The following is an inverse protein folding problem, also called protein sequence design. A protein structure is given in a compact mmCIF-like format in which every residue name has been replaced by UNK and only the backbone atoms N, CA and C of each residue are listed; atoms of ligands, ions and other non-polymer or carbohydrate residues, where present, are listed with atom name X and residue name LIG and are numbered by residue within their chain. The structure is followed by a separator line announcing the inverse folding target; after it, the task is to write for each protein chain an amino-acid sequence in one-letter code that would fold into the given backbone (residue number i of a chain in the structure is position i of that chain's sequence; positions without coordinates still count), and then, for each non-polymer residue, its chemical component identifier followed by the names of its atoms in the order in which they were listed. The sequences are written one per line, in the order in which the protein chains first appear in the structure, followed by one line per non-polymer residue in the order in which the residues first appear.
data_IF_330724861379
#
_entry.id   IF_330724861379
#
_cell.length_a   1.000
_cell.length_b   1.000
_cell.length_c   1.000
_cell.angle_alpha   90.00
_cell.angle_beta   90.00
_cell.angle_gamma   90.00
#
_symmetry.space_group_name_H-M   'P 1'
#
loop_
_entity.id
_entity.type
_entity.pdbx_description
1 polymer ?
#
# COMPACT_ATOMS: atom_id res chain seq x y z
N UNK A 1 6.65 -21.09 -8.74
CA UNK A 1 6.23 -20.50 -7.62
C UNK A 1 4.64 -19.94 -8.49
N UNK A 2 3.43 -20.40 -7.74
CA UNK A 2 2.28 -20.18 -8.37
C UNK A 2 1.89 -18.90 -8.23
N UNK A 3 0.82 -18.32 -8.63
CA UNK A 3 0.32 -17.11 -9.04
C UNK A 3 0.17 -16.47 -7.94
N UNK A 4 -0.88 -17.24 -6.73
CA UNK A 4 -1.21 -16.95 -5.48
C UNK A 4 0.53 -16.67 -4.76
N UNK A 5 1.07 -17.62 -4.69
CA UNK A 5 2.17 -17.13 -3.94
C UNK A 5 3.20 -15.84 -4.62
N UNK A 6 3.27 -15.18 -5.80
CA UNK A 6 3.62 -14.14 -6.28
C UNK A 6 2.99 -12.78 -6.11
N UNK A 7 1.72 -13.01 -6.14
CA UNK A 7 0.98 -11.89 -5.40
C UNK A 7 1.00 -11.71 -4.15
N UNK A 8 0.67 -12.66 -3.52
CA UNK A 8 1.09 -12.66 -1.62
C UNK A 8 2.46 -11.74 -1.74
N UNK A 9 3.33 -12.22 -2.30
CA UNK A 9 4.58 -11.72 -2.00
C UNK A 9 5.03 -10.11 -2.39
N UNK A 10 4.41 -10.04 -3.37
CA UNK A 10 4.05 -8.27 -3.85
C UNK A 10 3.26 -7.79 -2.99
N UNK A 11 2.15 -7.96 -2.61
CA UNK A 11 1.21 -7.33 -1.45
C UNK A 11 1.87 -7.33 -0.59
N UNK A 12 2.61 -7.65 0.03
CA UNK A 12 3.34 -7.82 1.49
C UNK A 12 4.69 -6.89 1.12
N UNK A 13 5.53 -6.84 -0.04
CA UNK A 13 6.72 -5.76 -0.21
C UNK A 13 5.62 -4.58 -0.45
N UNK A 14 4.72 -4.05 -1.19
CA UNK A 14 4.08 -2.77 -1.61
C UNK A 14 3.19 -2.59 0.25
N UNK A 15 3.09 -3.42 0.75
CA UNK A 15 2.35 -2.96 2.21
C UNK A 15 3.27 -2.55 3.05
N UNK A 16 4.79 -2.94 3.03
CA UNK A 16 5.74 -2.68 3.74
C UNK A 16 6.54 -1.45 3.69
N UNK A 17 6.32 -0.95 2.51
CA UNK A 17 6.53 0.12 1.57
C UNK A 17 5.87 1.05 1.76
N UNK A 18 4.24 1.07 2.01
CA UNK A 18 3.87 1.95 2.78
C UNK A 18 3.70 2.39 3.68
N UNK A 19 3.61 1.09 4.69
CA UNK A 19 4.03 1.87 6.34
C UNK A 19 5.10 2.28 6.45
N UNK A 20 6.34 1.76 5.96
CA UNK A 20 7.39 3.27 6.14
C UNK A 20 7.07 4.77 5.95
N UNK A 21 6.83 4.55 4.37
CA UNK A 21 6.09 6.23 4.32
C UNK A 21 5.14 6.81 4.94
N UNK A 22 4.13 5.53 5.72
CA UNK A 22 3.64 6.08 6.57
C UNK A 22 4.16 6.89 8.21
N UNK A 23 5.09 5.96 8.82
CA UNK A 23 5.74 6.43 9.55
C UNK A 23 6.74 7.95 9.75
N UNK A 24 6.73 8.21 7.75
CA UNK A 24 7.60 9.29 7.94
C UNK A 24 6.89 10.34 8.14
N UNK A 25 5.29 10.52 8.39
CA UNK A 25 4.44 11.46 8.26
C UNK A 25 4.18 11.73 9.95
N UNK A 26 4.54 13.48 9.73
CA UNK A 26 4.71 13.88 11.50
C UNK A 26 6.06 14.05 12.13
N UNK A 27 6.44 12.73 11.52
CA UNK A 27 7.84 12.87 12.49
C UNK A 27 8.57 14.17 12.65
N UNK A 28 8.45 15.21 11.79
CA UNK A 28 9.00 16.39 12.18
C UNK A 28 8.64 17.57 12.57
N UNK A 29 7.75 17.73 13.16
CA UNK A 29 6.85 18.84 13.21
C UNK A 29 7.57 20.00 13.71
N UNK A 30 8.70 20.04 14.38
CA UNK A 30 9.92 21.34 14.66
C UNK A 30 10.26 22.56 13.12
N UNK A 31 10.22 21.44 12.06
CA UNK A 31 10.72 21.98 10.66
C UNK A 31 9.26 22.05 10.15
N UNK A 32 8.44 23.31 9.90
CA UNK A 32 7.61 23.78 9.55
C UNK A 32 7.41 23.23 7.70
N UNK A 33 8.55 23.65 6.90
CA UNK A 33 8.59 22.89 5.73
C UNK A 33 8.00 21.82 5.38
N UNK A 34 9.69 21.18 6.07
CA UNK A 34 9.59 19.25 6.16
C UNK A 34 7.64 19.05 6.68
N UNK A 35 7.74 19.20 7.76
CA UNK A 35 5.96 18.89 8.18
C UNK A 35 4.95 19.01 7.72
N UNK A 36 4.99 20.27 6.74
CA UNK A 36 4.01 20.65 5.08
C UNK A 36 4.15 19.34 4.32
N UNK A 37 5.33 19.08 3.96
CA UNK A 37 5.79 18.18 2.71
C UNK A 37 5.43 16.97 3.05
N UNK A 38 5.44 16.54 4.57
CA UNK A 38 5.19 15.30 5.09
C UNK A 38 3.62 15.27 5.14
N UNK A 39 2.58 16.07 5.35
CA UNK A 39 1.37 15.97 5.19
C UNK A 39 0.73 16.31 3.89
N UNK A 40 1.25 16.79 3.15
CA UNK A 40 0.86 16.24 1.64
C UNK A 40 0.95 15.22 1.03
N UNK A 41 2.26 14.73 1.68
CA UNK A 41 2.33 13.22 1.23
C UNK A 41 1.84 12.26 2.06
N UNK A 42 1.19 12.73 3.10
CA UNK A 42 -0.04 11.04 4.11
C UNK A 42 -0.48 11.34 3.31
N UNK A 43 -1.52 12.19 2.90
CA UNK A 43 -2.68 12.15 1.74
C UNK A 43 -2.75 11.33 0.63
N UNK A 44 -1.70 11.64 0.26
CA UNK A 44 -1.46 10.76 -1.14
C UNK A 44 -1.31 9.41 -0.74
N UNK A 45 -0.38 8.77 0.29
CA UNK A 45 -0.56 7.31 0.86
C UNK A 45 -1.34 6.91 1.13
N UNK A 46 -1.95 7.42 1.79
CA UNK A 46 -3.33 6.76 2.44
C UNK A 46 -4.73 6.76 1.03
N UNK A 47 -4.49 7.55 0.27
CA UNK A 47 -5.40 7.15 -0.86
C UNK A 47 -4.54 6.16 -2.07
N UNK A 48 -3.42 6.65 -1.99
CA UNK A 48 -2.36 5.08 -2.49
C UNK A 48 -2.83 4.04 -1.55
N UNK A 49 -2.89 3.44 -0.64
CA UNK A 49 -2.99 2.60 0.11
C UNK A 49 -4.65 1.98 -0.51
N UNK A 50 -5.61 2.74 0.23
CA UNK A 50 -6.82 2.52 -0.67
C UNK A 50 -7.19 1.78 -1.64
N UNK A 51 -6.22 2.53 -2.70
CA UNK A 51 -6.45 1.63 -3.90
C UNK A 51 -5.73 0.71 -4.17
N UNK A 52 -4.60 0.24 -3.53
CA UNK A 52 -3.43 -0.96 -3.72
C UNK A 52 -4.76 -2.06 -3.32
N UNK A 53 -4.97 -2.03 -1.99
CA UNK A 53 -5.75 -2.86 -0.78
C UNK A 53 -6.98 -3.09 -2.13
N UNK A 54 -7.98 -2.54 -2.48
CA UNK A 54 -9.00 -3.06 -3.63
C UNK A 54 -8.45 -3.27 -5.07
N UNK A 55 -7.29 -3.20 -5.40
CA UNK A 55 -6.59 -4.03 -6.33
C UNK A 55 -6.14 -5.23 -6.07
N UNK A 56 -5.36 -5.53 -4.57
CA UNK A 56 -5.23 -6.88 -4.22
C UNK A 56 -6.75 -7.61 -3.92
N UNK A 57 -7.37 -6.99 -3.62
CA UNK A 57 -8.80 -7.88 -3.37
C UNK A 57 -9.63 -8.64 -5.21
N UNK A 58 -9.43 -7.40 -6.09
CA UNK A 58 -10.09 -7.69 -6.71
C UNK A 58 -9.11 -9.13 -7.68
N UNK A 59 -7.68 -9.04 -7.78
CA UNK A 59 -7.01 -9.85 -7.88
C UNK A 59 -7.11 -11.54 -6.96
N UNK A 60 -7.41 -11.37 -5.96
CA UNK A 60 -7.60 -13.02 -5.53
C UNK A 60 -8.93 -13.06 -5.48
N UNK A 61 -10.45 -12.46 -5.67
CA UNK A 61 -11.43 -12.71 -6.23
C UNK A 61 -11.05 -13.61 -7.83
N UNK A 62 -10.39 -12.80 -9.07
CA UNK A 62 -10.46 -13.39 -9.68
C UNK A 62 -9.78 -14.93 -9.77
N UNK A 63 -8.91 -15.02 -8.62
CA UNK A 63 -7.59 -16.78 -8.78
C UNK A 63 -8.91 -17.50 -8.42
N UNK A 64 -9.57 -16.83 -6.95
CA UNK A 64 -10.55 -18.34 -7.01
C UNK A 64 -11.91 -18.60 -7.82
N UNK A 65 -11.79 -17.35 -8.91
CA UNK A 65 -13.10 -17.64 -9.68
C UNK A 65 -12.38 -19.15 -10.72
N UNK A 66 -11.15 -18.50 -10.92
CA UNK A 66 -10.42 -19.66 -11.91
C UNK A 66 -10.09 -21.30 -10.96
N UNK A 67 -10.37 -21.61 -9.95
CA UNK A 67 -9.60 -22.56 -9.28
C UNK A 67 -11.11 -23.14 -8.92
N UNK A 68 -12.51 -22.38 -9.53
CA UNK A 68 -13.64 -23.28 -8.93
C UNK A 68 -14.36 -23.70 -10.62
N UNK A 69 -13.39 -23.27 -11.68
CA UNK A 69 -14.17 -24.15 -13.05
C UNK A 69 -13.23 -24.71 -13.70
#
# INVERSE_FOLDING_TARGET
MNKKEELLRKFIQDRANMQERMLWIGCNPSNPEIFKKQTEEGFKVMMEMSNLARKYIKAIEEIEIIDEN
#
